data_IF_919049363160
#
_entry.id   IF_919049363160
#
_cell.length_a   1.000
_cell.length_b   1.000
_cell.length_c   1.000
_cell.angle_alpha   90.00
_cell.angle_beta   90.00
_cell.angle_gamma   90.00
#
_symmetry.space_group_name_H-M   'P 1'
#
loop_
_entity.id
_entity.type
_entity.pdbx_description
1 polymer ?
#
# COMPACT_ATOMS: atom_id res chain seq x y z
N UNK A 1 -86.59 6.32 3.07
CA UNK A 1 -86.48 6.81 1.70
C UNK A 1 -84.74 6.84 2.27
N UNK A 2 -83.91 6.06 1.45
CA UNK A 2 -82.63 5.79 2.19
C UNK A 2 -81.49 6.84 1.55
N UNK A 3 -80.60 6.65 2.10
CA UNK A 3 -79.32 8.09 2.37
C UNK A 3 -78.24 7.31 1.22
N UNK A 4 -78.06 8.11 0.00
CA UNK A 4 -77.37 7.77 -1.22
C UNK A 4 -75.70 7.93 -0.49
N UNK A 5 -75.31 6.54 -1.18
CA UNK A 5 -73.74 6.46 -1.26
C UNK A 5 -73.09 7.58 -2.38
N UNK A 6 -72.22 8.30 -1.59
CA UNK A 6 -71.17 9.01 -2.54
C UNK A 6 -70.40 7.88 -2.35
N UNK A 7 -70.17 7.90 -3.54
CA UNK A 7 -68.93 6.68 -4.38
C UNK A 7 -67.85 7.10 -3.96
N UNK A 8 -66.48 6.97 -4.04
CA UNK A 8 -64.92 7.01 -4.13
C UNK A 8 -65.12 7.41 -5.50
N UNK A 9 -64.62 8.84 -6.10
CA UNK A 9 -64.03 9.00 -7.40
C UNK A 9 -62.00 8.30 -6.69
N UNK A 10 -62.06 7.32 -7.50
CA UNK A 10 -60.86 7.14 -7.44
C UNK A 10 -59.84 8.27 -8.24
N UNK A 11 -59.22 8.68 -7.77
CA UNK A 11 -58.03 9.49 -7.83
C UNK A 11 -57.23 8.82 -9.96
N UNK A 12 -57.87 9.44 -10.91
CA UNK A 12 -57.22 9.03 -12.09
C UNK A 12 -55.53 8.97 -12.29
N UNK A 13 -54.75 8.18 -12.39
CA UNK A 13 -53.06 8.14 -12.36
C UNK A 13 -53.12 9.09 -13.39
N UNK A 14 -52.87 10.13 -13.18
CA UNK A 14 -51.86 11.07 -14.06
C UNK A 14 -51.21 10.07 -15.12
N UNK A 15 -51.45 10.13 -17.01
CA UNK A 15 -50.48 9.48 -17.49
C UNK A 15 -49.30 10.37 -17.86
N UNK A 16 -48.32 10.24 -16.62
CA UNK A 16 -47.20 11.40 -16.95
C UNK A 16 -46.11 10.66 -17.28
N UNK A 17 -46.14 10.61 -18.98
CA UNK A 17 -45.11 10.57 -19.47
C UNK A 17 -43.58 10.37 -19.21
N UNK A 18 -42.93 9.52 -19.54
CA UNK A 18 -41.81 8.93 -18.63
C UNK A 18 -40.62 10.19 -19.24
N UNK A 19 -39.94 11.04 -18.43
CA UNK A 19 -38.84 11.74 -18.76
C UNK A 19 -37.74 11.51 -19.36
N UNK A 20 -37.73 11.84 -20.26
CA UNK A 20 -36.02 11.55 -21.44
C UNK A 20 -34.95 11.03 -20.51
N UNK A 21 -34.45 10.24 -21.44
CA UNK A 21 -33.10 9.41 -20.20
C UNK A 21 -32.44 10.45 -20.55
N UNK A 22 -31.38 10.03 -19.81
CA UNK A 22 -29.82 10.95 -19.99
C UNK A 22 -29.34 10.14 -21.20
N UNK A 23 -28.72 10.43 -22.49
CA UNK A 23 -28.21 10.13 -23.31
C UNK A 23 -26.48 9.26 -22.98
N UNK A 24 -26.01 10.18 -21.60
CA UNK A 24 -25.03 9.09 -20.73
C UNK A 24 -25.44 7.67 -20.66
N UNK A 25 -26.60 7.46 -20.22
CA UNK A 25 -27.19 6.04 -19.70
C UNK A 25 -27.01 5.06 -20.43
N UNK A 26 -27.20 5.08 -21.80
CA UNK A 26 -27.10 4.35 -22.91
C UNK A 26 -25.74 4.03 -23.43
N UNK A 27 -25.56 5.41 -23.62
CA UNK A 27 -23.91 5.36 -23.56
C UNK A 27 -22.88 4.03 -22.35
N UNK A 28 -23.36 4.12 -21.32
CA UNK A 28 -22.75 3.37 -19.99
C UNK A 28 -23.03 2.16 -20.50
N UNK A 29 -23.97 1.62 -20.61
CA UNK A 29 -24.49 0.20 -21.34
C UNK A 29 -24.12 -0.24 -22.53
N UNK A 30 -23.28 0.69 -23.25
CA UNK A 30 -23.07 0.30 -24.58
C UNK A 30 -21.33 -0.29 -24.44
N UNK A 31 -20.87 1.27 -23.59
CA UNK A 31 -19.49 1.33 -23.24
C UNK A 31 -19.08 0.47 -22.49
N UNK A 32 -19.77 0.22 -21.02
CA UNK A 32 -19.78 -0.38 -19.95
C UNK A 32 -18.65 0.84 -19.23
N UNK A 33 -18.60 1.59 -19.55
CA UNK A 33 -18.17 2.95 -18.29
C UNK A 33 -18.56 3.91 -18.01
N UNK A 34 -18.70 4.67 -16.97
CA UNK A 34 -19.65 5.02 -15.81
C UNK A 34 -18.10 6.23 -15.16
N UNK A 35 -18.39 7.44 -15.75
CA UNK A 35 -17.98 8.24 -15.35
C UNK A 35 -17.86 9.59 -14.76
N UNK A 36 -19.45 9.93 -14.80
CA UNK A 36 -20.39 10.79 -14.19
C UNK A 36 -20.59 10.63 -12.57
N UNK A 37 -21.09 11.64 -12.38
CA UNK A 37 -20.91 11.71 -10.88
C UNK A 37 -22.23 10.37 -10.03
N UNK A 38 -22.21 10.64 -8.85
CA UNK A 38 -23.17 9.44 -8.55
C UNK A 38 -24.63 10.21 -8.98
N UNK A 39 -24.92 11.74 -8.46
CA UNK A 39 -26.04 12.48 -8.76
C UNK A 39 -26.40 12.07 -10.21
N UNK A 40 -26.13 11.59 -11.25
CA UNK A 40 -26.14 11.75 -12.72
C UNK A 40 -26.67 10.66 -12.88
N UNK A 41 -27.01 9.63 -11.79
CA UNK A 41 -27.93 8.22 -12.06
C UNK A 41 -28.89 8.16 -12.12
N UNK A 42 -29.58 7.54 -12.90
CA UNK A 42 -31.67 7.12 -12.23
C UNK A 42 -32.11 7.44 -11.40
N UNK A 43 -32.59 7.79 -10.36
CA UNK A 43 -33.10 8.02 -9.51
C UNK A 43 -34.24 7.58 -8.91
N UNK A 44 -34.43 6.34 -8.36
CA UNK A 44 -36.20 5.69 -8.15
C UNK A 44 -37.20 6.40 -7.54
N UNK A 45 -36.73 8.22 -6.90
CA UNK A 45 -36.96 8.79 -6.34
C UNK A 45 -37.96 9.55 -7.15
N UNK A 46 -37.38 9.96 -8.24
CA UNK A 46 -37.83 10.69 -9.54
C UNK A 46 -38.72 10.25 -10.76
N UNK A 47 -38.67 8.89 -10.81
CA UNK A 47 -39.10 8.22 -11.71
C UNK A 47 -40.03 6.70 -11.48
N UNK A 48 -40.59 5.94 -11.26
CA UNK A 48 -40.49 4.48 -10.97
C UNK A 48 -40.10 3.46 -11.71
N UNK A 49 -39.59 3.80 -13.01
CA UNK A 49 -38.63 2.73 -13.97
C UNK A 49 -37.44 3.06 -13.58
N UNK A 50 -36.95 4.25 -13.21
CA UNK A 50 -35.39 4.39 -13.18
C UNK A 50 -35.20 3.47 -12.01
N UNK A 51 -35.39 3.64 -10.63
CA UNK A 51 -34.95 2.40 -9.95
C UNK A 51 -34.53 0.75 -11.09
N UNK A 52 -34.99 0.57 -11.84
CA UNK A 52 -34.51 -0.92 -12.62
C UNK A 52 -33.94 -0.29 -13.57
N UNK A 53 -33.79 0.71 -14.45
CA UNK A 53 -32.84 1.49 -15.29
C UNK A 53 -31.32 1.93 -14.48
N UNK A 54 -31.51 2.54 -13.07
CA UNK A 54 -29.81 2.39 -12.25
C UNK A 54 -29.57 0.83 -12.13
N UNK A 55 -30.33 -0.07 -11.90
CA UNK A 55 -29.58 -1.47 -11.41
C UNK A 55 -29.32 -1.92 -12.95
N UNK A 56 -29.40 -1.68 -14.03
CA UNK A 56 -29.45 -1.94 -15.05
C UNK A 56 -27.91 -1.49 -15.51
N UNK A 57 -27.36 -0.09 -16.10
CA UNK A 57 -26.78 0.86 -15.74
C UNK A 57 -25.60 0.41 -14.73
N UNK A 58 -25.42 0.26 -13.47
CA UNK A 58 -24.50 -0.02 -13.16
C UNK A 58 -24.27 -2.27 -13.06
N UNK A 59 -25.11 -2.80 -13.71
CA UNK A 59 -25.22 -4.00 -13.87
C UNK A 59 -24.12 -4.49 -14.93
N UNK A 60 -24.01 -3.41 -15.94
CA UNK A 60 -23.35 -3.41 -17.62
C UNK A 60 -22.45 -2.99 -17.48
N UNK A 61 -22.03 -2.18 -16.44
CA UNK A 61 -20.83 -1.36 -15.97
C UNK A 61 -19.38 -2.44 -15.90
N UNK A 62 -18.22 -2.49 -16.45
CA UNK A 62 -17.01 -3.00 -16.65
C UNK A 62 -16.16 -1.99 -15.91
N UNK A 63 -16.26 -0.51 -15.61
CA UNK A 63 -15.22 0.26 -15.75
C UNK A 63 -16.50 1.02 -14.60
N UNK A 64 -16.10 1.56 -13.22
CA UNK A 64 -16.86 2.79 -12.47
C UNK A 64 -15.61 3.86 -11.92
N UNK A 65 -15.63 4.80 -12.57
CA UNK A 65 -14.69 5.84 -11.74
C UNK A 65 -15.48 7.16 -11.62
N UNK A 66 -15.47 7.38 -10.67
CA UNK A 66 -15.48 8.27 -9.71
C UNK A 66 -15.28 9.02 -8.80
N UNK A 67 -14.18 10.17 -9.71
CA UNK A 67 -13.20 10.95 -8.35
C UNK A 67 -13.68 12.17 -7.99
N UNK A 68 -13.22 12.64 -7.05
CA UNK A 68 -12.53 14.02 -6.53
C UNK A 68 -14.52 14.46 -6.02
N UNK A 69 -15.57 13.53 -5.70
CA UNK A 69 -16.52 13.97 -5.83
C UNK A 69 -16.93 14.10 -3.93
N UNK A 70 -18.07 14.78 -3.41
CA UNK A 70 -18.69 14.71 -2.22
C UNK A 70 -19.92 13.83 -2.36
N UNK A 71 -20.35 13.84 -3.32
CA UNK A 71 -21.77 12.95 -4.21
C UNK A 71 -21.63 11.77 -3.47
N UNK A 72 -20.69 10.96 -3.47
CA UNK A 72 -20.61 9.64 -3.03
C UNK A 72 -20.24 9.32 -1.81
N UNK A 73 -21.31 8.11 -1.02
CA UNK A 73 -21.07 7.91 0.12
C UNK A 73 -21.20 6.27 0.35
N UNK A 74 -21.04 5.38 1.45
CA UNK A 74 -21.39 4.07 1.68
C UNK A 74 -22.53 3.44 1.30
N UNK A 75 -23.77 4.31 1.04
CA UNK A 75 -24.88 3.82 0.27
C UNK A 75 -24.67 3.44 -0.92
N UNK A 76 -23.99 3.65 -1.80
CA UNK A 76 -23.61 3.56 -2.99
C UNK A 76 -22.52 2.33 -3.42
N UNK A 77 -21.39 2.97 -2.37
CA UNK A 77 -20.60 1.61 -2.59
C UNK A 77 -21.37 0.89 -2.16
N UNK A 78 -21.80 0.38 -0.94
CA UNK A 78 -23.11 -0.68 -0.92
C UNK A 78 -23.96 -1.15 -1.93
N UNK A 79 -24.33 -0.44 -2.92
CA UNK A 79 -25.69 -1.05 -3.81
C UNK A 79 -24.46 -1.46 -4.95
N UNK A 80 -23.60 -0.72 -5.06
CA UNK A 80 -22.95 -1.65 -6.38
C UNK A 80 -22.09 -3.08 -5.80
N UNK A 81 -21.77 -2.86 -4.56
CA UNK A 81 -21.45 -4.41 -3.53
C UNK A 81 -23.05 -5.44 -4.21
N UNK A 82 -23.91 -5.18 -3.48
CA UNK A 82 -25.11 -5.67 -3.73
C UNK A 82 -25.58 -6.38 -5.13
N UNK A 83 -25.65 -5.04 -5.92
CA UNK A 83 -25.69 -5.39 -7.54
C UNK A 83 -24.60 -6.19 -8.00
N UNK A 84 -23.72 -6.87 -7.30
CA UNK A 84 -22.18 -7.35 -8.05
C UNK A 84 -22.26 -7.28 -9.27
N UNK A 85 -21.62 -6.72 -10.01
CA UNK A 85 -21.85 -6.52 -11.77
C UNK A 85 -20.94 -7.50 -11.99
N UNK A 86 -21.25 -8.42 -13.15
CA UNK A 86 -20.09 -9.39 -13.08
C UNK A 86 -19.21 -9.42 -13.92
N UNK A 87 -19.40 -7.93 -14.89
CA UNK A 87 -18.35 -7.67 -15.68
C UNK A 87 -17.40 -6.62 -14.97
N UNK A 88 -17.72 -6.04 -13.91
CA UNK A 88 -16.85 -5.17 -13.39
C UNK A 88 -15.34 -5.72 -12.95
N UNK A 89 -14.62 -4.54 -13.63
CA UNK A 89 -13.21 -5.01 -13.31
C UNK A 89 -12.36 -4.17 -12.48
N UNK A 90 -12.70 -3.09 -12.52
CA UNK A 90 -12.82 -1.54 -12.08
C UNK A 90 -13.23 -0.81 -11.34
N UNK A 91 -12.61 -0.65 -10.01
CA UNK A 91 -13.54 0.64 -9.59
C UNK A 91 -12.76 1.92 -8.81
N UNK A 92 -12.93 2.86 -9.76
CA UNK A 92 -12.27 4.08 -8.87
C UNK A 92 -12.73 5.15 -8.15
N UNK A 93 -12.47 5.39 -7.10
CA UNK A 93 -13.01 6.32 -6.02
C UNK A 93 -12.66 7.23 -5.31
N UNK A 94 -11.19 7.53 -5.97
CA UNK A 94 -10.08 8.13 -6.14
C UNK A 94 -10.98 9.74 -5.35
N UNK A 95 -10.44 10.31 -4.34
CA UNK A 95 -10.46 11.95 -3.75
C UNK A 95 -11.53 11.73 -3.11
N UNK A 96 -12.87 10.73 -2.97
CA UNK A 96 -14.13 10.57 -2.16
C UNK A 96 -14.49 10.87 -0.66
N UNK A 97 -15.20 12.12 -0.54
CA UNK A 97 -14.25 12.82 0.42
C UNK A 97 -15.81 12.36 1.77
N UNK A 98 -16.76 11.77 1.10
CA UNK A 98 -17.98 11.55 1.83
C UNK A 98 -17.48 10.01 2.06
N UNK A 99 -16.96 9.29 1.81
CA UNK A 99 -17.08 7.98 1.59
C UNK A 99 -16.30 7.46 2.95
N UNK A 100 -16.72 6.59 4.28
CA UNK A 100 -16.56 6.41 5.21
C UNK A 100 -16.06 4.80 5.43
N UNK A 101 -17.14 4.34 5.17
CA UNK A 101 -16.83 2.80 5.39
C UNK A 101 -17.16 1.89 3.33
N UNK A 102 -16.06 1.47 3.34
CA UNK A 102 -15.99 -0.03 2.27
C UNK A 102 -16.20 -1.07 2.76
N UNK A 103 -16.77 -2.16 2.21
CA UNK A 103 -17.40 -3.36 2.61
C UNK A 103 -17.65 -3.78 1.16
N UNK A 104 -16.47 -4.91 0.84
CA UNK A 104 -16.86 -6.14 0.15
C UNK A 104 -17.00 -7.28 0.64
N UNK A 105 -17.99 -7.63 0.80
CA UNK A 105 -18.45 -8.99 1.18
C UNK A 105 -20.18 -9.58 1.17
N UNK A 106 -20.24 -10.77 0.66
CA UNK A 106 -18.99 -12.16 0.52
C UNK A 106 -18.05 -12.04 -0.04
N UNK A 107 -17.00 -13.17 -0.16
CA UNK A 107 -15.90 -12.99 -1.22
C UNK A 107 -15.96 -13.15 -2.86
N UNK A 108 -17.82 -13.47 -2.99
CA UNK A 108 -18.27 -13.94 -4.20
C UNK A 108 -18.68 -12.69 -5.45
N UNK A 109 -18.45 -11.80 -4.46
CA UNK A 109 -19.21 -10.49 -5.18
C UNK A 109 -18.13 -9.75 -6.30
N UNK A 110 -19.28 -9.07 -7.07
CA UNK A 110 -17.83 -8.61 -8.07
C UNK A 110 -17.03 -9.45 -8.41
N UNK A 111 -17.45 -10.51 -9.29
CA UNK A 111 -15.96 -11.79 -9.81
C UNK A 111 -15.09 -11.35 -9.90
N UNK A 112 -14.78 -10.33 -10.93
CA UNK A 112 -14.07 -10.17 -12.08
C UNK A 112 -13.24 -9.01 -11.61
N UNK A 113 -13.84 -8.14 -10.46
CA UNK A 113 -12.61 -7.06 -10.16
C UNK A 113 -11.51 -6.73 -9.62
N UNK A 114 -10.58 -6.50 -10.98
CA UNK A 114 -9.16 -6.46 -10.56
C UNK A 114 -8.40 -5.57 -9.59
N UNK A 115 -9.15 -3.96 -10.06
CA UNK A 115 -8.41 -3.00 -10.09
C UNK A 115 -9.29 -1.83 -8.51
N UNK A 116 -9.11 -1.45 -7.78
CA UNK A 116 -9.84 -1.16 -6.65
C UNK A 116 -8.90 0.42 -6.06
N UNK A 117 -8.98 1.44 -6.44
CA UNK A 117 -8.56 2.53 -6.17
C UNK A 117 -9.34 3.57 -4.97
N UNK A 118 -9.21 3.40 -4.03
CA UNK A 118 -9.85 4.21 -2.71
C UNK A 118 -9.04 5.29 -1.93
N UNK A 119 -7.88 5.82 -2.55
CA UNK A 119 -6.65 6.41 -2.72
C UNK A 119 -7.74 8.36 -1.97
N UNK A 120 -6.90 9.27 -1.71
CA UNK A 120 -7.28 10.45 -1.24
C UNK A 120 -8.82 10.66 -0.94
N UNK A 121 -9.51 9.80 -0.63
CA UNK A 121 -10.90 9.40 0.77
C UNK A 121 -10.37 9.77 2.00
N UNK A 122 -10.34 11.49 2.19
CA UNK A 122 -10.45 11.71 3.57
C UNK A 122 -11.24 11.51 4.37
N UNK A 123 -12.27 10.69 4.21
CA UNK A 123 -13.47 10.29 5.69
C UNK A 123 -13.37 8.99 5.66
N UNK A 124 -12.66 7.96 4.59
CA UNK A 124 -12.59 6.67 5.20
C UNK A 124 -11.60 6.17 6.21
N UNK A 125 -12.71 6.06 6.99
CA UNK A 125 -12.32 5.48 8.32
C UNK A 125 -12.13 3.64 8.76
N UNK A 126 -12.63 3.34 7.63
CA UNK A 126 -13.11 1.68 7.70
C UNK A 126 -12.99 0.54 6.47
N UNK A 127 -12.20 -0.23 6.03
CA UNK A 127 -12.22 -0.65 4.81
C UNK A 127 -12.31 -2.59 5.20
N UNK A 128 -13.38 -2.90 4.76
CA UNK A 128 -13.17 -4.59 4.42
C UNK A 128 -13.47 -5.35 3.29
N UNK A 129 -12.31 -5.87 2.82
CA UNK A 129 -12.22 -6.25 1.40
C UNK A 129 -12.25 -7.90 1.78
N UNK A 130 -13.06 -8.58 0.91
CA UNK A 130 -13.01 -10.00 0.57
C UNK A 130 -13.49 -10.04 -1.12
N UNK A 131 -12.43 -10.62 -1.67
CA UNK A 131 -12.73 -10.84 -3.54
C UNK A 131 -11.67 -11.63 -3.40
N UNK A 132 -11.92 -12.80 -4.74
CA UNK A 132 -10.92 -13.55 -5.19
C UNK A 132 -10.29 -13.47 -6.39
N UNK A 133 -10.77 -11.98 -6.63
CA UNK A 133 -9.94 -11.50 -8.36
C UNK A 133 -9.18 -10.19 -8.39
N UNK A 134 -9.77 -9.74 -6.86
CA UNK A 134 -8.73 -8.53 -6.71
C UNK A 134 -7.42 -8.63 -7.33
N UNK A 135 -6.41 -7.63 -7.60
CA UNK A 135 -5.11 -7.78 -7.62
C UNK A 135 -4.63 -6.58 -7.28
N UNK A 136 -4.88 -5.31 -7.72
CA UNK A 136 -4.42 -4.30 -7.11
C UNK A 136 -5.57 -3.19 -6.38
N UNK A 137 -4.68 -2.99 -5.12
CA UNK A 137 -5.66 -2.38 -4.07
C UNK A 137 -4.96 -0.49 -3.59
N UNK A 138 -4.97 0.17 -3.71
CA UNK A 138 -4.61 1.23 -3.81
C UNK A 138 -5.58 2.34 -2.28
N UNK A 139 -4.92 2.70 -1.11
CA UNK A 139 -5.38 2.99 -0.23
C UNK A 139 -4.62 4.02 0.39
N UNK A 140 -3.94 5.03 -0.66
CA UNK A 140 -3.05 5.95 -0.05
C UNK A 140 -4.23 7.08 0.15
N UNK A 141 -3.60 8.08 0.92
CA UNK A 141 -3.89 9.50 1.63
C UNK A 141 -4.84 9.32 2.03
N UNK A 142 -5.31 8.39 2.83
CA UNK A 142 -6.32 8.28 3.83
C UNK A 142 -6.16 8.55 5.51
N UNK A 143 -6.34 10.09 4.95
CA UNK A 143 -5.74 10.41 6.89
C UNK A 143 -7.04 10.26 8.21
N UNK A 144 -7.81 9.75 7.74
CA UNK A 144 -9.18 8.83 8.81
C UNK A 144 -9.02 7.40 8.86
N UNK A 145 -8.17 6.29 8.11
CA UNK A 145 -8.33 5.11 8.04
C UNK A 145 -7.55 4.85 9.79
N UNK A 146 -8.38 4.22 10.34
CA UNK A 146 -7.93 3.50 11.54
C UNK A 146 -8.07 1.86 11.00
N UNK A 147 -8.78 1.26 10.22
CA UNK A 147 -8.45 -0.40 10.15
C UNK A 147 -8.78 -0.57 8.88
N UNK A 148 -7.67 -1.74 8.67
CA UNK A 148 -8.12 -2.45 6.93
C UNK A 148 -8.03 -4.15 7.53
N UNK A 149 -9.28 -4.48 7.14
CA UNK A 149 -8.85 -5.87 7.08
C UNK A 149 -9.36 -6.45 5.77
N UNK A 150 -8.22 -7.37 5.32
CA UNK A 150 -8.31 -7.49 3.39
C UNK A 150 -8.03 -9.36 3.67
N UNK A 151 -9.00 -9.57 2.71
CA UNK A 151 -8.93 -11.14 2.70
C UNK A 151 -8.88 -11.63 1.18
N UNK A 152 -7.86 -10.73 0.10
CA UNK A 152 -7.82 -11.00 -1.65
C UNK A 152 -6.95 -12.34 -1.32
N UNK A 153 -6.97 -13.71 -1.70
CA UNK A 153 -6.25 -14.91 -2.25
C UNK A 153 -4.99 -14.17 -3.49
N UNK A 154 -5.55 -13.58 -4.06
CA UNK A 154 -5.16 -12.58 -5.50
C UNK A 154 -4.43 -11.54 -5.42
N UNK A 155 -4.42 -10.81 -4.66
CA UNK A 155 -3.66 -9.12 -4.51
C UNK A 155 -1.99 -9.42 -4.53
N UNK A 156 -2.05 -8.69 -5.77
CA UNK A 156 -0.31 -9.04 -5.73
C UNK A 156 0.13 -7.18 -5.16
N UNK A 157 -0.43 -5.99 -5.37
CA UNK A 157 -0.21 -4.69 -5.13
C UNK A 157 -1.21 -4.43 -4.09
N UNK A 158 -0.35 -3.63 -3.01
CA UNK A 158 -1.39 -3.23 -2.19
C UNK A 158 -0.59 -1.81 -1.28
N UNK A 159 -1.32 -0.32 -0.54
CA UNK A 159 -0.63 0.13 -0.85
C UNK A 159 -1.42 1.46 0.29
N UNK A 160 -1.16 1.92 1.36
CA UNK A 160 -1.48 2.45 2.26
C UNK A 160 -0.63 4.05 2.46
N UNK A 161 0.14 4.26 1.61
CA UNK A 161 1.28 5.95 1.92
C UNK A 161 0.06 6.87 2.41
N UNK A 162 0.60 7.58 3.09
CA UNK A 162 0.40 8.30 4.23
C UNK A 162 -0.99 8.42 4.80
N UNK A 163 -1.32 6.99 5.31
CA UNK A 163 -1.96 7.23 6.05
C UNK A 163 -2.04 7.26 7.94
N UNK A 164 -2.05 8.66 8.45
CA UNK A 164 -1.72 8.44 9.85
C UNK A 164 -2.09 7.82 10.80
N UNK A 165 -3.50 7.89 10.87
CA UNK A 165 -4.30 6.79 11.75
C UNK A 165 -4.70 5.68 11.63
N UNK A 166 -3.89 4.62 10.88
CA UNK A 166 -3.91 3.68 10.59
C UNK A 166 -3.60 2.58 11.88
N UNK A 167 -4.56 2.11 12.64
CA UNK A 167 -4.31 1.15 13.60
C UNK A 167 -3.93 0.06 13.60
N UNK A 168 -4.88 -0.26 12.89
CA UNK A 168 -5.02 -2.01 12.81
C UNK A 168 -5.27 -2.38 11.20
N UNK A 169 -3.99 -3.55 10.98
CA UNK A 169 -3.91 -3.88 9.43
C UNK A 169 -4.03 -5.27 9.31
N UNK A 170 -4.90 -6.07 8.72
CA UNK A 170 -4.96 -7.62 8.98
C UNK A 170 -5.11 -7.80 7.45
N UNK A 171 -4.12 -8.66 6.90
CA UNK A 171 -3.83 -9.16 5.01
C UNK A 171 -3.46 -10.44 4.83
N UNK A 172 -4.50 -10.92 4.30
CA UNK A 172 -4.36 -12.40 3.99
C UNK A 172 -4.71 -12.37 2.30
N UNK A 173 -3.57 -12.49 1.67
CA UNK A 173 -3.15 -12.69 0.38
C UNK A 173 -2.46 -14.17 0.04
N UNK A 174 -2.19 -14.75 -1.19
CA UNK A 174 -1.48 -15.36 -1.17
C UNK A 174 -0.16 -15.26 -2.49
N UNK A 175 -0.56 -14.39 -3.07
CA UNK A 175 0.24 -13.77 -3.83
C UNK A 175 1.01 -12.13 -3.90
N UNK A 176 0.51 -11.57 -2.93
CA UNK A 176 0.88 -10.30 -2.55
C UNK A 176 2.55 -10.11 -2.61
N UNK A 177 3.17 -10.06 -3.74
CA UNK A 177 4.68 -8.94 -3.72
C UNK A 177 5.15 -7.79 -3.06
N UNK A 178 3.95 -6.78 -2.97
CA UNK A 178 4.30 -5.56 -2.50
C UNK A 178 3.50 -4.88 -1.85
N UNK A 179 4.07 -4.07 -0.37
CA UNK A 179 2.90 -3.80 0.39
C UNK A 179 3.41 -2.17 0.81
N UNK A 180 3.19 -0.90 0.84
CA UNK A 180 3.82 0.13 0.95
C UNK A 180 2.72 0.47 2.20
N UNK A 181 3.52 0.90 3.34
CA UNK A 181 2.93 1.54 4.39
C UNK A 181 3.61 2.86 4.71
N UNK A 182 4.09 3.69 3.70
CA UNK A 182 4.88 4.75 4.27
C UNK A 182 4.08 5.99 4.96
N UNK A 183 4.41 6.24 6.14
CA UNK A 183 3.56 7.77 6.73
C UNK A 183 2.31 6.81 7.65
N UNK A 184 2.55 5.65 8.01
CA UNK A 184 1.34 5.17 9.07
C UNK A 184 2.10 5.22 10.31
N UNK A 185 1.97 6.46 11.39
CA UNK A 185 2.48 6.27 12.88
C UNK A 185 1.66 6.09 13.50
N UNK A 186 0.38 5.57 13.52
CA UNK A 186 -0.10 5.08 14.44
C UNK A 186 -0.53 3.60 14.59
N UNK A 187 0.35 2.55 13.71
CA UNK A 187 0.08 1.47 13.75
C UNK A 187 0.00 1.13 15.22
N UNK A 188 -0.58 -0.10 15.20
CA UNK A 188 -0.93 -0.74 16.62
C UNK A 188 -0.74 -2.39 16.48
N UNK A 189 -1.25 -3.06 15.16
CA UNK A 189 -1.92 -4.05 15.06
C UNK A 189 -1.61 -4.56 13.57
N UNK A 190 -0.27 -5.36 13.38
CA UNK A 190 -0.10 -5.52 11.86
C UNK A 190 -0.46 -7.33 11.77
N UNK A 191 -1.25 -7.43 10.99
CA UNK A 191 -0.94 -9.25 10.72
C UNK A 191 -1.01 -9.78 9.18
N UNK A 192 -0.30 -10.10 8.79
CA UNK A 192 0.23 -10.63 7.31
C UNK A 192 0.24 -12.00 7.43
N UNK A 193 -0.72 -12.27 6.33
CA UNK A 193 -0.86 -14.12 6.07
C UNK A 193 -0.10 -13.80 4.56
N UNK A 194 0.65 -13.69 4.38
CA UNK A 194 1.16 -13.79 2.81
C UNK A 194 2.75 -13.99 2.61
N UNK A 195 2.48 -15.34 2.28
CA UNK A 195 4.18 -15.86 1.47
C UNK A 195 4.53 -15.60 0.66
N UNK A 196 4.11 -14.92 0.01
CA UNK A 196 5.05 -14.38 -1.13
C UNK A 196 5.49 -12.83 -1.01
N UNK A 197 5.27 -12.32 0.34
CA UNK A 197 5.65 -10.73 0.29
C UNK A 197 7.35 -10.64 0.55
N UNK A 198 7.72 -11.73 0.91
CA UNK A 198 8.98 -11.94 1.08
C UNK A 198 9.76 -12.75 0.61
N UNK A 199 9.55 -13.03 -1.10
CA UNK A 199 10.53 -13.68 -2.01
C UNK A 199 11.35 -12.85 -2.51
N UNK A 200 11.90 -11.89 -2.25
CA UNK A 200 13.71 -11.22 -2.45
C UNK A 200 14.29 -12.02 -1.93
N UNK A 201 14.48 -13.22 -2.65
CA UNK A 201 15.54 -14.16 -2.80
C UNK A 201 16.42 -13.14 -3.87
N UNK A 202 17.28 -12.97 -3.09
CA UNK A 202 18.64 -12.32 -4.04
C UNK A 202 18.79 -13.28 -4.77
N UNK A 203 19.13 -13.64 -5.77
CA UNK A 203 19.98 -14.37 -6.36
C UNK A 203 21.10 -14.01 -5.97
N UNK A 204 21.48 -13.54 -4.92
CA UNK A 204 23.71 -13.29 -5.44
C UNK A 204 23.52 -14.77 -5.65
N UNK A 205 24.68 -14.17 -6.82
CA UNK A 205 25.47 -15.62 -7.20
C UNK A 205 26.56 -15.91 -6.22
N UNK A 206 26.48 -16.96 -5.77
CA UNK A 206 27.57 -17.10 -4.42
C UNK A 206 27.68 -16.58 -3.57
N UNK A 207 27.63 -17.16 -2.16
CA UNK A 207 28.06 -17.06 -1.20
C UNK A 207 29.49 -16.06 -1.32
N UNK A 208 29.38 -14.47 -0.36
CA UNK A 208 30.42 -14.28 0.00
C UNK A 208 31.19 -15.11 0.71
N UNK A 209 32.23 -15.55 0.58
CA UNK A 209 32.89 -16.06 1.36
C UNK A 209 33.42 -15.34 2.71
N UNK A 210 33.28 -15.56 3.77
CA UNK A 210 33.89 -14.63 4.78
C UNK A 210 35.09 -14.64 4.57
N UNK A 211 35.66 -13.61 3.80
CA UNK A 211 37.09 -13.46 4.01
C UNK A 211 37.64 -13.31 5.04
N UNK A 212 37.75 -14.40 6.04
CA UNK A 212 38.14 -13.65 7.88
C UNK A 212 39.52 -12.51 7.00
N UNK A 213 39.07 -11.37 8.10
CA UNK A 213 40.46 -11.06 8.46
C UNK A 213 41.42 -11.27 8.17
N UNK A 214 42.77 -11.53 7.13
CA UNK A 214 43.63 -12.25 7.11
C UNK A 214 44.40 -11.36 7.97
N UNK A 215 44.82 -11.68 9.62
CA UNK A 215 45.84 -10.66 10.27
C UNK A 215 47.11 -11.67 10.11
N UNK A 216 48.39 -11.13 10.32
CA UNK A 216 48.86 -12.13 10.49
C UNK A 216 49.11 -12.76 12.05
N UNK A 217 49.53 -14.06 11.79
CA UNK A 217 48.99 -14.57 13.39
C UNK A 217 50.36 -13.76 14.06
N UNK A 218 49.54 -13.95 15.17
CA UNK A 218 50.17 -12.71 16.33
C UNK A 218 51.64 -13.06 16.67
N UNK A 219 52.18 -14.65 16.62
CA UNK A 219 53.74 -14.88 16.25
C UNK A 219 54.56 -13.61 15.32
N UNK A 220 53.44 -13.56 14.20
CA UNK A 220 54.37 -12.17 12.88
C UNK A 220 54.97 -11.08 13.74
N UNK A 221 53.63 -10.62 14.06
CA UNK A 221 53.41 -9.56 14.47
C UNK A 221 54.30 -9.22 15.74
N UNK A 222 54.54 -9.92 16.66
CA UNK A 222 55.52 -10.23 17.96
C UNK A 222 57.22 -9.96 17.58
N UNK A 223 57.32 -11.02 16.49
CA UNK A 223 58.42 -11.04 16.14
C UNK A 223 58.69 -9.56 15.38
N UNK A 224 58.56 -9.09 14.70
CA UNK A 224 58.44 -7.51 14.41
C UNK A 224 58.12 -6.34 15.25
N UNK A 225 57.87 -6.77 16.53
CA UNK A 225 58.16 -5.54 17.46
C UNK A 225 59.62 -6.21 18.37
N UNK A 226 59.81 -7.06 18.23
CA UNK A 226 60.86 -7.91 18.83
C UNK A 226 62.17 -7.37 18.33
N UNK A 227 61.70 -7.18 16.76
CA UNK A 227 63.11 -7.02 16.16
C UNK A 227 62.94 -5.22 15.85
N UNK A 228 62.25 -4.23 16.36
CA UNK A 228 62.25 -3.13 15.65
C UNK A 228 62.55 -2.60 17.56
N UNK A 229 61.99 -2.90 18.53
CA UNK A 229 62.79 -2.70 19.77
C UNK A 229 64.17 -3.41 20.13
N UNK A 230 64.73 -4.09 19.11
CA UNK A 230 66.23 -4.61 19.22
C UNK A 230 67.27 -3.58 18.19
N UNK A 231 66.62 -3.42 17.20
CA UNK A 231 66.67 -2.28 16.29
C UNK A 231 67.04 -1.03 17.04
N UNK A 232 65.89 -0.61 17.88
CA UNK A 232 66.30 0.89 18.68
C UNK A 232 66.80 0.75 20.02
N UNK A 233 67.27 -0.27 20.56
CA UNK A 233 68.43 -0.47 21.82
C UNK A 233 69.35 -0.27 21.08
N UNK A 234 69.93 -0.91 20.04
CA UNK A 234 71.16 -1.66 19.11
C UNK A 234 71.38 0.71 18.96
N UNK A 235 70.47 1.27 18.24
CA UNK A 235 70.49 2.67 18.09
C UNK A 235 70.83 3.41 19.17
N UNK A 236 69.94 2.98 20.11
CA UNK A 236 70.68 3.88 21.15
C UNK A 236 71.73 3.63 22.08
N UNK A 237 72.42 2.26 22.30
CA UNK A 237 73.54 1.75 22.22
C UNK A 237 74.41 2.59 21.79
N UNK A 238 74.38 2.09 20.30
CA UNK A 238 75.47 3.13 19.42
C UNK A 238 75.42 4.58 19.38
N UNK A 239 74.66 5.19 19.72
CA UNK A 239 74.86 6.63 20.04
C UNK A 239 75.04 7.21 21.96
N UNK A 240 75.05 5.81 22.74
CA UNK A 240 75.52 6.02 24.25
C UNK A 240 77.35 5.98 23.36
N UNK A 241 77.50 4.98 22.58
CA UNK A 241 79.16 4.60 22.78
C UNK A 241 79.54 5.97 21.88
N UNK A 242 78.70 6.35 20.73
CA UNK A 242 79.60 7.41 20.33
C UNK A 242 79.59 8.48 21.11
N UNK A 243 78.55 9.17 21.82
CA UNK A 243 78.94 9.75 22.95
C UNK A 243 80.02 9.67 23.78
N UNK A 244 80.21 8.80 24.40
CA UNK A 244 81.58 8.13 24.63
C UNK A 244 83.06 8.26 24.46
N UNK A 245 82.89 7.94 22.85
CA UNK A 245 83.92 8.22 21.75
C UNK A 245 84.06 9.98 21.58
N UNK A 246 83.33 11.07 21.60
CA UNK A 246 83.75 11.68 21.40
C UNK A 246 84.35 12.61 22.71
N UNK A 247 84.09 12.00 23.87
CA UNK A 247 84.57 12.26 25.23
C UNK A 247 86.17 11.75 25.75
N UNK A 248 86.75 10.80 24.62
CA UNK A 248 87.41 10.08 24.94
C UNK A 248 89.05 10.42 24.49
N UNK A 249 89.28 11.44 25.21
CA UNK A 249 90.48 12.20 24.75
C UNK A 249 91.53 10.86 25.14
N UNK A 250 92.37 9.98 24.59
CA UNK A 250 93.36 9.19 25.05
C UNK A 250 94.77 10.06 24.86
N UNK A 251 94.75 10.48 26.21
CA UNK A 251 96.53 11.15 26.11
C UNK A 251 97.72 10.47 25.18
N UNK A 252 97.99 10.78 24.24
CA UNK A 252 99.50 9.82 23.57
C UNK A 252 100.31 9.42 24.59
N UNK A 253 100.25 7.82 24.93
CA UNK A 253 101.00 7.57 25.86
C UNK A 253 102.63 7.61 25.28
N UNK A 254 103.54 8.25 25.62
CA UNK A 254 104.87 8.53 25.29
C UNK A 254 105.62 7.43 25.68
N UNK A 255 106.07 6.42 24.29
CA UNK A 255 106.91 5.41 24.42
C UNK A 255 108.54 5.82 24.76
N UNK A 256 109.81 5.86 25.60
CA UNK A 256 110.85 5.84 25.75
C UNK A 256 111.57 4.65 25.34
N UNK A 257 112.61 5.03 24.34
CA UNK A 257 113.52 3.71 24.03
C UNK A 257 114.04 2.43 25.22
#
# INVERSE_FOLDING_TARGET
MAPKKGGKKGKKKEDSLEPQHDASWERTVESGVWEKSVTDLPDANTWPTWGALRERVLTACKEIKIQNTASLRDAFANEIVKLSPPELTLIDFKGSLNLRNFVLSPIDQCPKLMDLDLSECASLGYVLLQSNSLKNLCLDKCPELTKALIHCPGLQKLSFKNCPKLETVMVWSDILAEIDMEGCSSLTTVKLHCPNLFQSVDPTPNSTSHVRPSHPPVAAVLRENLYVAAAVAEAAQEREWSGLRGNSHIAPVFRPF
#
